data_IF_362642487229
#
_entry.id   IF_362642487229
#
_cell.length_a   1.000
_cell.length_b   1.000
_cell.length_c   1.000
_cell.angle_alpha   90.00
_cell.angle_beta   90.00
_cell.angle_gamma   90.00
#
_symmetry.space_group_name_H-M   'P 1'
#
loop_
_entity.id
_entity.type
_entity.pdbx_description
1 polymer ?
#
# COMPACT_ATOMS: atom_id res chain seq x y z
N UNK A 1 -16.30 8.98 -1.09
CA UNK A 1 -16.07 8.16 -2.36
C UNK A 1 -14.95 7.10 -1.79
N UNK A 2 -15.51 6.15 -2.93
CA UNK A 2 -14.16 4.73 -2.60
C UNK A 2 -13.04 5.40 -3.81
N UNK A 3 -12.02 4.96 -3.49
CA UNK A 3 -10.65 5.48 -4.35
C UNK A 3 -9.64 4.27 -4.18
N UNK A 4 -8.69 4.43 -5.52
CA UNK A 4 -7.77 3.53 -4.94
C UNK A 4 -6.12 4.66 -4.40
N UNK A 5 -5.46 4.09 -3.73
CA UNK A 5 -4.29 4.54 -2.92
C UNK A 5 -3.10 3.40 -3.18
N UNK A 6 -3.18 3.76 -4.22
CA UNK A 6 -1.48 3.12 -5.11
C UNK A 6 0.12 4.21 -4.16
N UNK A 7 -0.16 5.08 -4.15
CA UNK A 7 1.12 5.75 -3.32
C UNK A 7 1.24 5.66 -2.10
N UNK A 8 0.22 5.36 -1.01
CA UNK A 8 0.24 4.89 0.01
C UNK A 8 0.58 3.58 0.03
N UNK A 9 0.42 2.57 -0.96
CA UNK A 9 1.07 1.46 -0.57
C UNK A 9 2.17 0.99 -1.20
N UNK A 10 3.29 2.00 -2.16
CA UNK A 10 4.04 1.90 -2.95
C UNK A 10 5.07 2.22 -1.17
N UNK A 11 4.91 3.68 -0.65
CA UNK A 11 5.43 3.75 0.13
C UNK A 11 5.31 2.94 1.62
N UNK A 12 4.56 2.29 1.94
CA UNK A 12 4.25 1.35 3.12
C UNK A 12 4.98 0.28 2.46
N UNK A 13 5.22 -0.56 1.30
CA UNK A 13 6.25 -1.39 0.85
C UNK A 13 7.15 -1.18 1.05
N UNK A 14 8.15 0.29 0.71
CA UNK A 14 9.23 0.48 0.43
C UNK A 14 9.93 0.62 -0.84
N UNK A 15 8.52 0.59 -1.69
CA UNK A 15 8.87 0.65 -3.75
C UNK A 15 9.36 2.18 -3.94
N UNK A 16 10.75 2.69 -4.04
CA UNK A 16 10.98 3.67 -4.22
C UNK A 16 11.19 3.73 -6.05
N UNK A 17 10.57 3.12 -6.86
CA UNK A 17 10.45 3.11 -8.16
C UNK A 17 9.19 2.66 -9.06
N UNK A 18 7.92 2.78 -8.38
CA UNK A 18 6.85 2.70 -8.80
C UNK A 18 6.32 2.09 -9.96
N UNK A 19 6.36 2.41 -10.73
CA UNK A 19 6.43 2.24 -12.51
C UNK A 19 7.05 1.48 -12.81
N UNK A 20 8.23 1.33 -12.60
CA UNK A 20 9.27 0.48 -12.77
C UNK A 20 9.15 -0.81 -11.96
N UNK A 21 9.02 -1.05 -10.88
CA UNK A 21 8.29 -2.16 -9.75
C UNK A 21 6.91 -2.81 -11.22
N UNK A 22 6.11 -2.25 -10.91
CA UNK A 22 4.79 -2.67 -11.93
C UNK A 22 5.28 -3.23 -13.39
N UNK A 23 6.35 -2.90 -13.76
CA UNK A 23 6.26 -3.37 -15.32
C UNK A 23 7.24 -4.59 -15.08
N UNK A 24 8.07 -4.55 -14.44
CA UNK A 24 8.54 -6.01 -14.11
C UNK A 24 8.05 -7.06 -13.09
N UNK A 25 6.73 -6.71 -12.69
CA UNK A 25 5.30 -7.72 -12.20
C UNK A 25 4.38 -7.43 -13.81
N UNK A 26 4.91 -7.39 -14.63
CA UNK A 26 4.62 -7.55 -16.08
C UNK A 26 2.94 -6.66 -16.49
N UNK A 27 3.07 -5.90 -15.73
CA UNK A 27 2.12 -4.76 -16.06
C UNK A 27 2.72 -3.69 -17.45
N UNK A 28 2.03 -3.34 -18.39
CA UNK A 28 2.51 -2.36 -20.15
C UNK A 28 2.58 -1.29 -19.28
N UNK A 29 4.00 -0.41 -19.58
CA UNK A 29 4.17 1.05 -19.18
C UNK A 29 3.05 1.77 -19.18
N UNK A 30 2.38 1.57 -20.26
CA UNK A 30 1.09 2.65 -20.00
C UNK A 30 0.42 2.34 -18.26
N UNK A 31 0.17 1.57 -18.44
CA UNK A 31 -1.06 1.16 -17.56
C UNK A 31 0.38 0.96 -15.62
N UNK A 32 1.10 0.83 -15.98
CA UNK A 32 2.39 1.35 -14.73
C UNK A 32 2.14 2.40 -14.24
N UNK A 33 2.52 3.43 -15.48
CA UNK A 33 2.30 4.99 -15.68
C UNK A 33 1.15 5.17 -15.24
N UNK A 34 -0.04 4.84 -15.40
CA UNK A 34 -1.52 5.89 -14.98
C UNK A 34 -1.49 5.21 -13.46
N UNK A 35 -1.27 3.19 -12.95
CA UNK A 35 -2.08 3.41 -11.62
C UNK A 35 -0.67 4.43 -11.05
N UNK A 36 0.31 4.75 -11.12
CA UNK A 36 1.67 5.76 -10.26
C UNK A 36 1.09 6.95 -9.99
N UNK A 37 0.24 7.53 -11.15
CA UNK A 37 -0.20 8.54 -10.91
C UNK A 37 -2.09 8.48 -10.74
N UNK A 38 -2.09 7.43 -10.13
CA UNK A 38 -3.41 7.47 -9.96
C UNK A 38 -4.82 7.77 -10.96
N UNK A 39 -4.26 7.54 -12.25
CA UNK A 39 -5.27 8.10 -13.33
C UNK A 39 -5.73 6.75 -13.87
N UNK A 40 -6.31 5.61 -13.05
CA UNK A 40 -6.92 4.53 -13.58
C UNK A 40 -8.27 4.54 -12.52
N UNK A 41 -9.30 4.60 -13.56
CA UNK A 41 -10.83 4.97 -13.22
C UNK A 41 -11.38 3.40 -12.18
N UNK A 42 -10.96 2.49 -13.06
CA UNK A 42 -11.04 0.71 -12.79
C UNK A 42 -10.16 0.04 -12.86
N UNK A 43 -10.12 -1.10 -12.28
CA UNK A 43 -9.07 -2.49 -12.54
C UNK A 43 -9.99 -3.62 -13.17
N UNK A 44 -9.97 -4.15 -14.00
CA UNK A 44 -10.50 -5.52 -13.77
C UNK A 44 -10.44 -6.53 -12.36
N UNK A 45 -11.12 -7.68 -12.30
CA UNK A 45 -10.80 -8.39 -11.53
C UNK A 45 -9.35 -8.87 -11.72
N UNK A 46 -9.14 -9.75 -12.89
CA UNK A 46 -8.00 -9.87 -12.99
C UNK A 46 -6.44 -9.44 -13.02
N UNK A 47 -6.66 -7.47 -12.94
CA UNK A 47 -5.90 -7.10 -12.85
C UNK A 47 -5.53 -6.96 -11.02
N UNK A 48 -6.79 -6.68 -10.29
CA UNK A 48 -6.83 -6.36 -9.38
C UNK A 48 -6.41 -7.90 -8.31
N UNK A 49 -6.58 -9.15 -8.55
CA UNK A 49 -6.17 -10.28 -8.70
C UNK A 49 -4.10 -10.21 -8.66
N UNK A 50 -4.04 -9.72 -9.62
CA UNK A 50 -2.45 -9.31 -10.00
C UNK A 50 -1.58 -8.55 -9.39
N UNK A 51 -2.51 -7.54 -8.48
CA UNK A 51 -1.86 -6.40 -8.12
C UNK A 51 -1.90 -7.20 -6.32
N UNK A 52 -3.04 -7.53 -5.86
CA UNK A 52 -2.98 -8.48 -4.61
C UNK A 52 -1.97 -9.34 -4.84
N UNK A 53 -1.82 -10.29 -5.65
CA UNK A 53 -0.24 -11.24 -5.52
C UNK A 53 0.93 -10.68 -5.52
N UNK A 54 1.06 -9.34 -6.23
CA UNK A 54 2.69 -8.45 -5.96
C UNK A 54 2.33 -7.77 -4.55
N UNK A 55 1.58 -7.56 -4.24
CA UNK A 55 1.59 -6.71 -2.92
C UNK A 55 1.67 -7.77 -1.44
N UNK A 56 1.12 -8.49 -1.59
CA UNK A 56 0.33 -9.78 -0.62
C UNK A 56 -0.64 -9.00 -0.43
N UNK A 57 -1.79 -8.23 -0.60
CA UNK A 57 -2.67 -7.68 0.40
C UNK A 57 -4.09 -8.61 -0.20
N UNK A 58 -5.19 -7.98 0.45
CA UNK A 58 -6.66 -8.09 -0.59
C UNK A 58 -7.03 -7.23 -1.24
N UNK A 59 -8.63 -7.34 -2.11
CA UNK A 59 -9.18 -5.94 -2.90
C UNK A 59 -8.87 -4.90 -1.61
N UNK A 60 -9.74 -5.34 -0.78
CA UNK A 60 -10.07 -3.77 0.16
C UNK A 60 -8.12 -3.13 0.32
N UNK A 61 -7.26 -3.66 0.76
CA UNK A 61 -6.20 -3.21 1.13
C UNK A 61 -5.66 -2.06 -0.07
N UNK A 62 -6.13 -2.93 -1.17
CA UNK A 62 -5.93 -1.58 -2.48
C UNK A 62 -7.23 0.06 -2.70
N UNK A 63 -7.64 0.00 -1.69
CA UNK A 63 -9.15 0.92 -1.60
C UNK A 63 -9.10 1.78 -0.66
N UNK A 64 -8.93 2.77 -0.56
CA UNK A 64 -9.62 3.87 0.85
C UNK A 64 -11.14 4.42 0.19
N UNK A 65 -12.05 4.51 1.68
CA UNK A 65 -13.18 4.88 1.59
C UNK A 65 -12.97 6.99 2.32
N UNK A 66 -13.09 7.52 1.40
CA UNK A 66 -13.39 8.90 1.93
C UNK A 66 -14.14 9.50 2.00
N UNK A 67 -15.31 9.75 3.41
CA UNK A 67 -16.65 10.22 3.87
C UNK A 67 -16.76 11.58 3.16
N UNK A 68 -17.60 11.75 2.51
CA UNK A 68 -18.22 12.76 2.41
C UNK A 68 -18.79 13.56 3.06
N UNK A 69 -19.20 15.28 3.13
CA UNK A 69 -19.43 15.82 4.29
C UNK A 69 -21.23 15.62 4.72
N UNK A 70 -21.51 14.44 3.80
CA UNK A 70 -23.22 14.89 3.57
C UNK A 70 -23.23 13.42 4.23
N UNK A 71 -22.40 12.15 4.15
CA UNK A 71 -22.78 10.78 4.24
C UNK A 71 -22.16 10.38 5.62
N UNK A 72 -23.03 10.76 6.77
CA UNK A 72 -23.10 10.08 7.89
C UNK A 72 -23.29 8.62 7.92
N UNK A 73 -21.98 7.73 8.16
CA UNK A 73 -22.41 6.14 8.47
C UNK A 73 -22.53 5.91 9.92
N UNK A 74 -23.16 4.89 10.66
CA UNK A 74 -22.72 4.63 11.96
C UNK A 74 -21.21 3.61 11.76
N UNK A 75 -21.00 3.61 13.33
CA UNK A 75 -19.41 3.75 13.86
C UNK A 75 -19.56 2.56 13.65
N UNK A 76 -20.13 1.40 13.41
CA UNK A 76 -19.83 0.11 13.25
C UNK A 76 -19.81 -0.40 11.70
N UNK A 77 -19.86 0.54 11.30
CA UNK A 77 -19.94 0.44 9.62
C UNK A 77 -18.93 0.05 8.68
N UNK A 78 -18.86 -1.00 8.00
CA UNK A 78 -17.80 -1.99 7.78
C UNK A 78 -16.54 -0.92 7.30
N UNK A 79 -17.60 -0.30 5.88
CA UNK A 79 -16.29 1.05 4.94
C UNK A 79 -16.09 2.04 6.15
N UNK A 80 -15.75 1.68 7.35
CA UNK A 80 -14.92 2.76 8.34
C UNK A 80 -13.81 1.88 8.64
N UNK A 81 -13.46 0.49 8.08
CA UNK A 81 -12.03 -0.23 7.99
C UNK A 81 -11.18 0.29 6.55
N UNK A 82 -11.85 0.77 5.91
CA UNK A 82 -11.51 1.31 4.54
C UNK A 82 -11.20 2.78 4.92
N UNK A 83 -11.41 3.80 6.02
CA UNK A 83 -10.63 5.21 6.14
C UNK A 83 -8.98 4.94 5.92
N UNK A 84 -8.68 5.77 5.67
CA UNK A 84 -7.08 6.07 5.36
C UNK A 84 -6.36 5.64 7.05
N UNK A 85 -5.87 4.75 7.00
CA UNK A 85 -4.93 4.57 8.24
C UNK A 85 -3.96 5.44 8.06
N UNK A 86 -3.45 6.01 9.22
CA UNK A 86 -2.21 6.55 9.23
C UNK A 86 -0.80 5.97 8.24
N UNK A 87 -0.31 6.40 7.60
CA UNK A 87 0.87 6.66 6.58
C UNK A 87 1.81 6.14 6.89
N UNK A 88 2.62 4.91 7.00
CA UNK A 88 3.85 4.47 7.82
C UNK A 88 4.95 4.12 6.66
N UNK A 89 5.80 4.69 6.45
CA UNK A 89 7.08 4.91 5.67
C UNK A 89 8.20 4.18 6.70
N UNK A 90 8.56 2.42 6.70
CA UNK A 90 9.83 1.94 7.20
C UNK A 90 10.92 2.83 7.07
N UNK A 91 11.11 3.22 5.57
CA UNK A 91 11.98 4.24 5.53
C UNK A 91 12.46 5.40 6.58
N UNK A 92 11.65 5.86 6.64
CA UNK A 92 11.90 7.26 7.63
C UNK A 92 12.02 6.47 9.51
N UNK A 93 11.40 5.60 9.50
CA UNK A 93 11.91 4.64 10.70
C UNK A 93 13.46 4.08 11.06
N UNK A 94 13.77 3.74 9.62
CA UNK A 94 15.38 3.54 9.76
C UNK A 94 16.34 4.81 9.61
N UNK A 95 15.40 5.77 9.71
CA UNK A 95 16.75 6.97 9.17
C UNK A 95 17.41 7.29 10.45
N UNK A 96 16.43 7.23 11.30
CA UNK A 96 16.59 8.20 12.79
C UNK A 96 17.21 6.92 13.88
N UNK A 97 17.79 6.26 13.01
CA UNK A 97 18.35 5.06 13.61
C UNK A 97 19.79 5.41 13.85
N UNK A 98 20.96 5.43 14.87
CA UNK A 98 22.17 5.11 14.41
C UNK A 98 23.21 4.31 13.99
N UNK A 99 23.87 4.43 12.73
CA UNK A 99 24.57 3.40 12.21
C UNK A 99 24.94 1.88 12.81
N UNK A 100 25.52 2.20 14.67
CA UNK A 100 25.96 1.19 15.05
C UNK A 100 24.77 0.49 15.38
N UNK A 101 23.38 0.71 15.74
CA UNK A 101 22.48 0.24 16.45
C UNK A 101 21.61 -0.55 14.61
N UNK A 102 21.88 -0.36 13.52
CA UNK A 102 20.99 -1.13 12.45
C UNK A 102 21.12 -1.91 12.32
N UNK A 103 21.93 -2.80 12.87
CA UNK A 103 22.07 -4.33 12.72
C UNK A 103 21.44 -4.62 13.62
N UNK A 104 21.21 -4.50 15.34
CA UNK A 104 20.35 -4.68 16.28
C UNK A 104 18.68 -4.62 15.87
N UNK A 105 18.75 -3.40 14.99
CA UNK A 105 17.29 -3.37 14.65
C UNK A 105 17.06 -3.96 13.20
N UNK A 106 17.75 -4.50 12.45
CA UNK A 106 17.33 -5.46 11.28
C UNK A 106 16.90 -6.46 11.92
N UNK A 107 17.64 -7.44 12.57
CA UNK A 107 17.49 -8.53 13.27
C UNK A 107 16.38 -8.19 14.40
N UNK A 108 15.85 -7.32 15.29
CA UNK A 108 14.41 -7.80 15.85
C UNK A 108 13.23 -7.36 14.77
N UNK A 109 13.76 -6.64 13.58
CA UNK A 109 12.53 -6.42 12.63
C UNK A 109 12.29 -8.57 11.87
N UNK A 110 13.40 -8.91 11.45
CA UNK A 110 13.33 -10.21 11.01
C UNK A 110 12.21 -11.37 12.43
N UNK A 111 13.28 -10.88 13.63
CA UNK A 111 12.52 -11.93 14.26
C UNK A 111 11.05 -11.33 14.59
N UNK A 112 10.76 -10.16 14.42
CA UNK A 112 9.01 -9.58 14.18
C UNK A 112 8.24 -10.15 13.54
N UNK A 113 8.73 -10.30 12.24
CA UNK A 113 8.71 -10.94 10.89
C UNK A 113 8.46 -12.23 10.76
N UNK A 114 9.01 -13.01 11.61
CA UNK A 114 9.37 -14.87 11.77
C UNK A 114 7.90 -14.90 12.85
N UNK A 115 7.45 -14.09 13.36
CA UNK A 115 6.28 -13.98 14.27
C UNK A 115 4.88 -13.33 13.38
N UNK A 116 4.53 -13.47 12.40
CA UNK A 116 3.82 -12.78 11.73
C UNK A 116 3.54 -13.65 10.31
N UNK A 117 4.02 -14.74 10.27
CA UNK A 117 3.77 -15.82 9.45
C UNK A 117 4.12 -17.49 10.35
#
# INVERSE_FOLDING_TARGET
MLKYNFERLFKMKGILKPAQFLIHAGFSKDAAYRIVNGKVSAFTPAQIEKLCLIFHCSPNDLMEWIPDDKTTINENHPLKKLVAVKEIDLRNIAKDIPINKIEDFAQKLEELKKSLF
#
